data_IF_022779362521
#
_entry.id   IF_022779362521
#
_cell.length_a   1.000
_cell.length_b   1.000
_cell.length_c   1.000
_cell.angle_alpha   90.00
_cell.angle_beta   90.00
_cell.angle_gamma   90.00
#
_symmetry.space_group_name_H-M   'P 1'
#
loop_
_entity.id
_entity.type
_entity.pdbx_description
1 polymer ?
#
# COMPACT_ATOMS: atom_id res chain seq x y z
N UNK A 1 1.24 4.86 23.22
CA UNK A 1 2.11 4.22 22.98
C UNK A 1 3.54 4.65 23.92
N UNK A 2 3.87 4.08 25.00
CA UNK A 2 5.06 4.13 26.27
C UNK A 2 5.61 4.85 25.57
N UNK A 3 6.05 4.75 24.50
CA UNK A 3 7.68 5.58 24.04
C UNK A 3 7.53 6.39 23.41
N UNK A 4 6.34 6.51 22.68
CA UNK A 4 5.90 8.29 22.01
C UNK A 4 5.44 9.07 23.08
N UNK A 5 5.07 8.76 24.12
CA UNK A 5 4.18 9.41 25.32
C UNK A 5 5.38 9.69 26.56
N UNK A 6 6.06 8.71 26.24
CA UNK A 6 7.33 9.48 27.21
C UNK A 6 8.27 10.29 26.69
N UNK A 7 8.64 9.79 25.65
CA UNK A 7 9.17 11.56 24.45
C UNK A 7 8.54 12.14 24.84
N UNK A 8 7.17 12.52 24.61
CA UNK A 8 6.20 13.73 24.97
C UNK A 8 6.28 14.09 26.07
N UNK A 9 6.10 13.65 27.27
CA UNK A 9 6.57 14.13 28.76
C UNK A 9 7.82 14.78 28.74
N UNK A 10 8.43 14.24 28.22
CA UNK A 10 10.17 14.60 28.75
C UNK A 10 10.29 15.90 27.72
N UNK A 11 9.31 16.80 27.00
CA UNK A 11 9.52 17.29 25.94
C UNK A 11 10.78 17.17 25.20
N UNK A 12 11.03 16.22 24.81
CA UNK A 12 11.82 15.51 23.27
C UNK A 12 11.16 15.54 21.84
N UNK A 13 9.95 15.59 22.23
CA UNK A 13 8.91 16.02 21.16
C UNK A 13 7.96 16.59 21.83
N UNK A 14 7.81 17.52 21.05
CA UNK A 14 6.58 18.81 21.03
C UNK A 14 5.15 18.07 21.01
N UNK A 15 5.05 17.43 22.63
CA UNK A 15 3.30 17.14 21.68
C UNK A 15 2.37 18.65 22.01
N UNK A 16 1.49 19.13 21.18
CA UNK A 16 1.04 20.07 21.56
C UNK A 16 0.03 19.27 22.51
N UNK A 17 -0.02 20.05 23.80
CA UNK A 17 -1.36 19.88 24.55
C UNK A 17 -2.48 20.29 24.30
N UNK A 18 -3.08 19.68 23.36
CA UNK A 18 -4.28 19.80 23.01
C UNK A 18 -4.42 18.29 23.20
N UNK A 19 -5.31 17.89 24.89
CA UNK A 19 -6.72 17.16 24.83
C UNK A 19 -7.28 16.58 23.60
N UNK A 20 -6.43 16.83 22.30
CA UNK A 20 -7.66 16.30 20.95
C UNK A 20 -7.50 14.65 21.85
N UNK A 21 -8.67 13.93 22.06
CA UNK A 21 -9.28 12.83 22.21
C UNK A 21 -8.74 11.70 21.59
N UNK A 22 -7.48 10.73 21.69
CA UNK A 22 -7.06 9.97 20.49
C UNK A 22 -8.31 9.25 20.51
N UNK A 23 -8.52 9.49 19.37
CA UNK A 23 -9.76 8.91 18.45
C UNK A 23 -9.10 7.88 18.67
N UNK A 24 -9.48 6.88 19.04
CA UNK A 24 -8.67 5.50 18.27
C UNK A 24 -9.33 5.25 16.78
N UNK A 25 -8.91 6.13 15.85
CA UNK A 25 -9.47 5.96 14.70
C UNK A 25 -8.35 4.95 13.98
N UNK A 26 -8.21 3.70 14.33
CA UNK A 26 -7.71 2.44 13.65
C UNK A 26 -8.03 2.61 12.61
N UNK A 27 -7.48 2.13 11.59
CA UNK A 27 -7.49 2.47 9.56
C UNK A 27 -7.09 1.24 9.42
N UNK A 28 -7.78 0.58 8.40
CA UNK A 28 -6.90 -0.57 7.16
C UNK A 28 -6.81 0.71 6.29
N UNK A 29 -5.22 0.13 5.77
CA UNK A 29 -5.11 0.96 4.39
C UNK A 29 -4.38 -0.05 3.64
N UNK A 30 -5.01 -0.38 2.56
CA UNK A 30 -4.33 -1.16 1.19
C UNK A 30 -3.82 0.17 0.37
N UNK A 31 -2.27 -0.39 -0.27
CA UNK A 31 -2.14 -0.13 -1.04
C UNK A 31 -0.77 -0.42 -1.51
N UNK A 32 0.17 0.88 -2.16
CA UNK A 32 1.51 0.55 -2.74
C UNK A 32 2.39 1.50 -2.13
N UNK A 33 3.68 1.18 -1.76
CA UNK A 33 4.94 1.61 -1.21
C UNK A 33 5.45 2.86 -2.47
N UNK A 34 5.10 4.04 -1.54
CA UNK A 34 5.39 5.25 -2.19
C UNK A 34 7.11 5.20 -1.39
N UNK A 35 7.93 5.89 -2.79
CA UNK A 35 9.46 5.99 -2.29
C UNK A 35 9.94 4.96 -1.37
N UNK A 36 11.29 4.92 -1.28
CA UNK A 36 12.09 4.32 -0.13
C UNK A 36 11.75 3.42 0.91
N UNK A 37 11.48 2.84 1.84
CA UNK A 37 11.34 2.81 3.25
C UNK A 37 12.44 3.02 3.95
N UNK A 38 11.99 4.01 4.65
CA UNK A 38 13.81 4.30 5.71
C UNK A 38 13.45 4.16 6.72
N UNK A 39 14.42 3.37 7.43
CA UNK A 39 15.13 2.43 8.36
C UNK A 39 15.74 3.36 9.41
N UNK A 40 15.44 4.07 10.59
CA UNK A 40 16.04 4.61 11.42
C UNK A 40 16.61 4.14 13.00
N UNK A 41 17.39 4.22 13.29
CA UNK A 41 17.74 4.02 14.97
C UNK A 41 17.11 5.64 15.99
N UNK A 42 16.43 5.00 16.65
CA UNK A 42 16.10 6.58 17.73
C UNK A 42 16.51 5.92 19.27
N UNK A 43 16.85 6.87 19.84
CA UNK A 43 17.05 7.00 21.54
C UNK A 43 15.56 7.01 22.27
N UNK A 44 15.42 6.44 23.23
CA UNK A 44 14.08 7.03 23.92
C UNK A 44 14.51 7.69 25.06
N UNK A 45 13.65 8.29 26.04
CA UNK A 45 14.63 8.92 27.13
C UNK A 45 15.28 8.53 28.03
N UNK A 46 15.39 6.79 28.27
CA UNK A 46 16.06 5.77 29.19
C UNK A 46 17.29 5.71 28.06
N UNK A 47 18.05 6.34 27.38
CA UNK A 47 18.95 5.62 26.45
C UNK A 47 18.57 4.75 25.89
N UNK A 48 17.50 4.03 25.78
CA UNK A 48 17.48 2.74 25.03
C UNK A 48 16.72 2.76 23.90
N UNK A 49 18.06 2.33 22.71
CA UNK A 49 17.85 2.44 21.31
C UNK A 49 16.54 1.45 20.83
N UNK A 50 15.88 2.00 19.73
CA UNK A 50 15.11 1.27 19.40
C UNK A 50 14.76 1.91 17.35
N UNK A 51 14.43 0.81 16.66
CA UNK A 51 14.51 0.95 15.39
C UNK A 51 12.99 1.33 15.04
N UNK A 52 12.79 2.76 14.04
CA UNK A 52 11.94 3.26 13.41
C UNK A 52 11.55 2.94 11.65
N UNK A 53 10.67 2.81 10.96
CA UNK A 53 10.48 2.82 9.95
C UNK A 53 9.60 3.65 9.26
N UNK A 54 9.97 4.43 8.07
CA UNK A 54 8.94 6.00 8.02
C UNK A 54 9.16 5.30 6.22
N UNK A 55 7.72 6.01 5.92
CA UNK A 55 7.66 5.18 4.32
C UNK A 55 5.91 5.70 3.88
N UNK A 56 5.50 6.10 2.57
CA UNK A 56 4.60 6.81 2.61
C UNK A 56 3.66 5.22 1.87
N UNK A 57 2.15 5.04 1.80
CA UNK A 57 1.51 4.21 0.93
C UNK A 57 0.39 5.41 -0.06
N UNK A 58 1.06 5.47 -1.27
CA UNK A 58 -0.23 5.80 -1.80
C UNK A 58 -1.27 4.87 -2.44
N UNK A 59 -2.69 5.13 -2.04
CA UNK A 59 -3.80 4.18 -2.33
C UNK A 59 -4.46 5.45 -3.32
N UNK A 60 -6.21 4.58 -3.43
CA UNK A 60 -6.59 5.83 -4.56
C UNK A 60 -8.32 5.87 -3.56
N UNK A 61 -8.47 7.22 -3.51
CA UNK A 61 -9.92 7.43 -3.43
C UNK A 61 -11.17 7.10 -3.99
N UNK A 62 -12.32 7.06 -3.87
CA UNK A 62 -13.59 6.21 -4.84
C UNK A 62 -13.73 7.23 -5.81
N UNK A 63 -12.92 8.30 -5.81
CA UNK A 63 -12.76 8.78 -6.95
C UNK A 63 -11.59 9.08 -7.59
N UNK A 64 -10.93 7.67 -7.20
CA UNK A 64 -9.69 7.15 -8.32
C UNK A 64 -8.64 8.68 -8.20
N UNK A 65 -8.74 9.49 -7.31
CA UNK A 65 -7.45 9.89 -6.74
C UNK A 65 -6.74 9.59 -5.68
N UNK A 66 -5.38 9.85 -6.42
CA UNK A 66 -3.97 9.10 -5.41
C UNK A 66 -4.03 10.22 -4.05
N UNK A 67 -4.17 9.23 -3.13
CA UNK A 67 -4.06 10.06 -1.65
C UNK A 67 -2.27 9.12 -1.42
N UNK A 68 -1.50 10.01 -0.65
CA UNK A 68 -0.34 9.55 0.15
C UNK A 68 -0.75 9.77 1.72
N UNK A 69 -0.26 8.82 1.98
CA UNK A 69 -0.25 8.37 3.58
C UNK A 69 1.49 8.44 4.07
N UNK A 70 1.86 8.93 5.24
CA UNK A 70 2.46 8.75 5.94
C UNK A 70 2.75 7.58 7.13
N UNK A 71 3.40 7.21 7.15
CA UNK A 71 3.29 6.09 8.26
C UNK A 71 4.38 5.05 9.03
N UNK A 72 4.28 5.02 10.04
CA UNK A 72 5.89 4.87 10.78
C UNK A 72 5.15 3.35 11.71
N UNK A 73 6.46 3.04 11.64
CA UNK A 73 6.26 1.99 12.36
C UNK A 73 7.49 1.83 13.64
N UNK A 74 7.26 1.22 14.62
CA UNK A 74 8.52 1.29 16.01
C UNK A 74 8.61 0.18 16.83
N UNK A 75 9.99 0.10 17.39
CA UNK A 75 10.61 -0.84 17.97
C UNK A 75 10.13 -2.62 16.67
N UNK A 76 9.62 -3.62 17.68
CA UNK A 76 9.36 -5.26 16.50
C UNK A 76 8.43 -4.55 15.65
N UNK A 77 7.98 -3.71 15.43
CA UNK A 77 7.12 -3.73 14.41
C UNK A 77 7.87 -3.19 13.10
N UNK A 78 8.98 -2.77 13.03
CA UNK A 78 9.90 -2.55 11.78
C UNK A 78 10.36 -4.13 11.28
N UNK A 79 10.24 -5.17 11.70
CA UNK A 79 10.66 -6.32 11.53
C UNK A 79 10.03 -6.55 10.41
N UNK A 80 8.76 -6.65 9.78
CA UNK A 80 8.20 -7.17 8.58
C UNK A 80 8.37 -5.89 8.06
N UNK A 81 8.77 -5.13 7.76
CA UNK A 81 9.03 -3.50 6.99
C UNK A 81 10.20 -3.55 6.26
N UNK A 82 11.27 -4.34 6.92
CA UNK A 82 12.73 -3.64 6.56
C UNK A 82 12.84 -4.19 5.20
N UNK A 83 12.27 -4.92 4.52
CA UNK A 83 12.90 -5.55 3.54
C UNK A 83 11.62 -5.29 1.99
N UNK A 84 10.86 -4.35 2.65
CA UNK A 84 9.71 -3.74 1.63
C UNK A 84 10.58 -2.77 0.73
N UNK A 85 10.37 -2.88 -0.60
CA UNK A 85 10.22 -1.65 -1.89
C UNK A 85 9.55 -1.32 -2.05
N UNK A 86 9.75 0.19 -3.11
CA UNK A 86 8.95 1.20 -3.40
C UNK A 86 7.86 0.55 -4.62
N UNK A 87 6.47 0.18 -4.16
CA UNK A 87 5.93 -0.28 -5.56
C UNK A 87 5.30 -1.62 -4.53
N UNK A 88 5.76 -2.86 -3.54
CA UNK A 88 5.16 -3.20 -3.15
C UNK A 88 4.03 -3.11 -2.28
N UNK A 89 3.08 -3.89 -2.77
CA UNK A 89 1.72 -3.89 -2.51
C UNK A 89 1.31 -4.38 -1.31
N UNK A 90 0.77 -3.62 -0.72
CA UNK A 90 0.73 -4.29 1.29
C UNK A 90 -0.59 -3.81 1.77
N UNK A 91 -1.13 -4.17 2.90
CA UNK A 91 -1.82 -3.94 3.91
C UNK A 91 -1.74 -3.21 5.17
N UNK A 92 -1.77 -2.59 5.41
CA UNK A 92 -1.81 -1.93 7.00
C UNK A 92 -2.48 -1.61 7.79
N UNK A 93 -2.44 -2.04 9.19
CA UNK A 93 -3.56 -1.44 10.05
C UNK A 93 -2.95 -0.79 11.19
N UNK A 94 -3.70 0.15 11.49
CA UNK A 94 -2.08 1.63 12.29
C UNK A 94 -3.47 2.05 12.96
N UNK A 95 -2.85 2.99 14.07
CA UNK A 95 -4.00 4.39 14.11
C UNK A 95 -3.66 5.94 13.59
N UNK A 96 -4.49 6.20 13.41
CA UNK A 96 -3.88 7.80 12.95
C UNK A 96 -3.43 8.66 14.08
N UNK A 97 -2.68 9.19 14.36
CA UNK A 97 -2.19 10.27 14.74
C UNK A 97 -2.07 11.82 14.22
N UNK A 98 -2.29 12.84 14.77
CA UNK A 98 -2.96 13.90 14.00
C UNK A 98 -2.06 14.80 15.00
N UNK A 99 -0.86 15.54 14.84
CA UNK A 99 0.00 16.01 15.11
C UNK A 99 -0.16 18.25 14.74
N UNK A 100 0.13 18.81 15.58
CA UNK A 100 -0.58 20.41 15.35
C UNK A 100 1.51 20.93 15.45
N UNK A 101 1.41 21.33 14.54
CA UNK A 101 3.01 22.33 14.55
C UNK A 101 3.31 23.50 15.62
N UNK A 102 4.38 24.28 15.22
CA UNK A 102 4.91 25.62 16.05
C UNK A 102 3.99 26.56 14.76
N UNK A 103 4.02 26.28 13.68
CA UNK A 103 2.87 27.09 12.69
C UNK A 103 1.45 26.78 12.59
N UNK A 104 0.95 26.30 13.38
CA UNK A 104 -0.77 25.19 13.19
C UNK A 104 -0.36 24.73 12.15
N UNK A 105 0.29 24.05 11.30
CA UNK A 105 -0.20 23.55 10.88
C UNK A 105 -0.43 22.18 10.95
N UNK A 106 -1.69 21.26 11.05
CA UNK A 106 -1.85 20.15 11.15
C UNK A 106 -1.10 18.87 10.20
N UNK A 107 -0.65 17.71 11.05
CA UNK A 107 0.22 16.71 10.33
C UNK A 107 -0.46 15.36 10.54
N UNK A 108 -0.93 14.53 9.36
CA UNK A 108 -1.53 13.57 9.95
C UNK A 108 -0.20 12.36 9.11
N UNK A 109 -0.31 11.33 10.44
CA UNK A 109 0.78 10.17 10.60
C UNK A 109 -0.09 9.01 11.19
N UNK A 110 0.59 7.98 9.89
CA UNK A 110 -0.47 6.70 10.66
C UNK A 110 0.79 6.04 11.25
N UNK A 111 0.44 5.52 12.79
CA UNK A 111 1.55 4.64 13.61
C UNK A 111 0.65 3.11 13.00
N UNK A 112 1.87 2.37 12.45
CA UNK A 112 1.82 0.66 11.64
C UNK A 112 1.51 0.09 12.94
N UNK A 113 0.38 -0.45 13.84
CA UNK A 113 -0.09 -1.82 14.41
C UNK A 113 0.82 -3.27 14.07
N UNK A 114 0.01 -3.05 12.59
CA UNK A 114 0.36 -4.83 11.67
C UNK A 114 0.50 -4.41 10.32
N UNK A 115 1.64 -4.85 9.43
CA UNK A 115 1.95 -4.79 8.16
C UNK A 115 1.32 -6.22 7.54
N UNK A 116 0.58 -6.14 6.12
CA UNK A 116 1.33 -7.27 5.42
C UNK A 116 1.55 -7.18 3.92
N UNK A 117 2.13 -7.59 3.65
CA UNK A 117 2.74 -7.84 2.11
C UNK A 117 1.68 -8.80 1.19
N UNK A 118 1.21 -8.11 0.33
CA UNK A 118 0.00 -8.53 -0.77
C UNK A 118 0.76 -8.82 -1.84
N UNK A 119 1.29 -8.11 -2.49
CA UNK A 119 1.99 -8.85 -3.53
C UNK A 119 3.67 -8.24 -3.69
N UNK A 120 4.44 -8.35 -4.00
CA UNK A 120 5.46 -7.77 -4.63
C UNK A 120 5.85 -7.28 -5.52
N UNK A 121 6.62 -6.26 -5.93
CA UNK A 121 6.88 -5.47 -7.11
C UNK A 121 7.22 -6.25 -8.43
N UNK A 122 7.92 -7.19 -8.01
CA UNK A 122 9.25 -7.93 -9.07
C UNK A 122 7.86 -9.27 -9.13
N UNK A 123 7.10 -9.65 -8.66
CA UNK A 123 6.15 -10.49 -9.10
C UNK A 123 4.68 -9.95 -10.41
N UNK A 124 4.65 -8.78 -10.49
CA UNK A 124 4.28 -7.65 -11.49
C UNK A 124 5.17 -7.87 -12.65
N UNK A 125 6.45 -7.82 -13.05
CA UNK A 125 7.27 -7.53 -13.82
C UNK A 125 7.15 -9.21 -14.63
N UNK A 126 7.47 -10.51 -13.88
CA UNK A 126 8.13 -11.47 -14.21
C UNK A 126 6.12 -12.24 -14.97
N UNK A 127 5.29 -11.69 -14.41
CA UNK A 127 3.85 -12.19 -15.05
C UNK A 127 3.51 -11.75 -16.35
N UNK A 128 3.83 -10.35 -16.39
CA UNK A 128 3.08 -10.14 -17.43
C UNK A 128 3.88 -10.37 -18.87
N UNK A 129 5.58 -10.50 -18.96
CA UNK A 129 6.38 -11.03 -19.65
C UNK A 129 5.48 -11.97 -20.83
N UNK A 130 5.20 -13.30 -20.35
CA UNK A 130 4.43 -14.65 -20.71
C UNK A 130 2.74 -14.42 -20.41
N UNK A 131 2.02 -13.71 -19.74
CA UNK A 131 0.47 -13.77 -19.91
C UNK A 131 0.20 -13.10 -21.04
N UNK A 132 -0.60 -14.05 -22.14
CA UNK A 132 -1.09 -13.62 -23.31
C UNK A 132 -2.69 -13.21 -22.34
N UNK A 133 -2.86 -11.45 -22.55
CA UNK A 133 -4.01 -11.04 -22.04
C UNK A 133 -4.80 -12.11 -22.65
N UNK A 134 -6.06 -12.66 -21.47
CA UNK A 134 -7.50 -13.80 -21.26
C UNK A 134 -7.82 -12.62 -22.26
N UNK A 135 -8.38 -11.38 -21.98
CA UNK A 135 -9.26 -10.27 -23.17
C UNK A 135 -8.63 -10.14 -24.60
N UNK A 136 -7.48 -10.48 -25.16
CA UNK A 136 -6.96 -10.52 -26.34
C UNK A 136 -7.18 -12.35 -26.84
N UNK A 137 -7.27 -12.90 -25.83
CA UNK A 137 -7.58 -14.36 -26.30
C UNK A 137 -8.81 -14.53 -26.70
N UNK A 138 -9.89 -14.09 -26.08
CA UNK A 138 -11.32 -14.00 -26.47
C UNK A 138 -11.88 -13.28 -27.59
N UNK A 139 -10.87 -12.38 -27.73
CA UNK A 139 -11.00 -11.50 -28.96
C UNK A 139 -10.76 -12.50 -30.10
N UNK A 140 -9.62 -13.49 -30.24
CA UNK A 140 -9.04 -13.91 -31.27
C UNK A 140 -9.85 -15.05 -31.23
N UNK A 141 -10.32 -15.86 -30.38
CA UNK A 141 -11.31 -17.05 -30.33
C UNK A 141 -12.83 -16.51 -31.32
N UNK A 142 -13.54 -14.89 -31.25
CA UNK A 142 -14.42 -14.68 -31.31
C UNK A 142 -14.10 -14.06 -32.72
N UNK A 143 -13.11 -14.37 -33.42
CA UNK A 143 -12.86 -13.39 -34.67
C UNK A 143 -12.46 -14.91 -35.30
N UNK A 144 -11.89 -16.53 -34.84
CA UNK A 144 -11.57 -17.39 -35.19
C UNK A 144 -13.11 -18.39 -35.73
N UNK A 145 -14.12 -18.27 -34.97
CA UNK A 145 -15.54 -18.80 -35.18
C UNK A 145 -16.46 -18.23 -36.41
N UNK A 146 -15.75 -17.17 -36.61
CA UNK A 146 -16.12 -16.40 -37.97
C UNK A 146 -15.70 -16.24 -39.13
N UNK A 147 -14.93 -16.94 -39.04
CA UNK A 147 -13.96 -17.52 -40.39
C UNK A 147 -14.19 -18.99 -41.01
N UNK A 148 -14.88 -20.08 -39.75
CA UNK A 148 -15.32 -20.93 -40.20
C UNK A 148 -16.81 -21.29 -40.73
N UNK A 149 -17.41 -19.97 -40.59
CA UNK A 149 -18.83 -21.20 -41.46
C UNK A 149 -19.35 -20.58 -42.90
N UNK A 150 -18.19 -19.89 -43.23
CA UNK A 150 -18.27 -19.81 -44.70
C UNK A 150 -17.54 -20.61 -45.94
N UNK A 151 -17.98 -21.81 -45.88
CA UNK A 151 -17.80 -23.29 -46.91
C UNK A 151 -18.64 -24.17 -46.27
N UNK A 152 -19.94 -23.67 -47.01
CA UNK A 152 -21.07 -25.29 -46.65
C UNK A 152 -21.05 -24.87 -48.54
N UNK A 153 -20.27 -25.85 -49.45
CA UNK A 153 -20.55 -26.08 -50.45
C UNK A 153 -21.98 -26.31 -51.09
N UNK A 154 -21.81 -25.67 -52.43
CA UNK A 154 -22.99 -25.84 -53.30
C UNK A 154 -22.03 -26.55 -54.38
N UNK A 155 -22.39 -28.01 -54.26
CA UNK A 155 -22.71 -29.05 -55.41
C UNK A 155 -23.67 -29.14 -55.87
N UNK A 156 -23.81 -29.12 -57.27
CA UNK A 156 -24.92 -29.27 -58.40
C UNK A 156 -25.46 -30.64 -58.61
N UNK A 157 -26.20 -31.55 -58.25
CA UNK A 157 -27.00 -32.30 -59.62
C UNK A 157 -27.07 -33.78 -59.55
N UNK A 158 -28.24 -34.68 -59.46
CA UNK A 158 -28.75 -35.76 -60.24
C UNK A 158 -28.78 -36.94 -59.38
N UNK A 159 -29.78 -37.17 -59.30
CA UNK A 159 -30.31 -38.95 -59.54
C UNK A 159 -32.05 -38.85 -59.20
N UNK A 160 -33.45 -38.99 -60.16
CA UNK A 160 -33.11 -40.08 -60.60
C UNK A 160 -34.58 -40.08 -61.55
#
# INVERSE_FOLDING_TARGET
DYMIDDMKEQGKIVGNTNELEEKDDLINLVGNIAGQVENLERENASGEKFKVSNFSIVSKDDGGNKIYTNCSAYGDKTKDLENLKQGDFVKIFGQVKTSIDNNGKEHKNVRILSSKLLKSKEQVKSQDKDKKSILGQIKSFKTDDKTKSTKKDHSKDTER
#
